data_IF_936580381994
#
_entry.id   IF_936580381994
#
_cell.length_a   1.000
_cell.length_b   1.000
_cell.length_c   1.000
_cell.angle_alpha   90.00
_cell.angle_beta   90.00
_cell.angle_gamma   90.00
#
_symmetry.space_group_name_H-M   'P 1'
#
loop_
_entity.id
_entity.type
_entity.pdbx_description
1 polymer ?
#
# COMPACT_ATOMS: atom_id res chain seq x y z
N UNK A 1 -14.58 -6.74 -7.78
CA UNK A 1 -15.68 -5.57 -8.18
C UNK A 1 -15.56 -4.46 -7.57
N UNK A 2 -15.92 -4.73 -5.72
CA UNK A 2 -15.38 -3.67 -4.55
C UNK A 2 -14.07 -2.84 -4.63
N UNK A 3 -12.92 -3.82 -4.51
CA UNK A 3 -11.77 -3.89 -4.22
C UNK A 3 -11.51 -2.97 -5.60
N UNK A 4 -11.36 -3.31 -6.69
CA UNK A 4 -10.67 -2.56 -7.91
C UNK A 4 -11.35 -1.52 -7.90
N UNK A 5 -12.49 -1.01 -7.48
CA UNK A 5 -13.17 0.33 -7.52
C UNK A 5 -12.75 1.14 -6.76
N UNK A 6 -12.76 0.34 -5.34
CA UNK A 6 -12.11 1.45 -4.15
C UNK A 6 -10.44 1.47 -4.32
N UNK A 7 -9.61 0.76 -5.28
CA UNK A 7 -8.29 1.26 -5.24
C UNK A 7 -7.91 2.12 -6.27
N UNK A 8 -9.05 1.68 -7.51
CA UNK A 8 -8.82 3.00 -8.35
C UNK A 8 -9.03 4.15 -7.79
N UNK A 9 -10.09 4.52 -7.31
CA UNK A 9 -10.59 5.71 -6.60
C UNK A 9 -9.78 6.22 -5.68
N UNK A 10 -8.90 5.43 -4.82
CA UNK A 10 -8.30 5.62 -3.97
C UNK A 10 -6.69 6.10 -4.45
N UNK A 11 -6.08 5.29 -5.23
CA UNK A 11 -4.26 5.18 -5.65
C UNK A 11 -4.59 6.00 -6.59
N UNK A 12 -5.46 5.89 -7.77
CA UNK A 12 -5.33 6.64 -9.03
C UNK A 12 -5.39 8.06 -9.09
N UNK A 13 -5.41 8.87 -7.97
CA UNK A 13 -4.97 10.19 -7.92
C UNK A 13 -3.80 10.47 -6.73
N UNK A 14 -3.25 9.58 -5.20
CA UNK A 14 -2.43 9.75 -4.83
C UNK A 14 -1.15 9.48 -5.52
N UNK A 15 -0.28 10.60 -5.32
CA UNK A 15 1.23 10.78 -5.73
C UNK A 15 2.08 10.44 -4.83
N UNK A 16 2.84 9.83 -4.23
CA UNK A 16 3.63 9.94 -2.93
C UNK A 16 5.00 9.30 -3.13
N UNK A 17 6.39 9.31 -2.61
CA UNK A 17 7.43 8.03 -2.92
C UNK A 17 7.34 7.12 -2.50
N UNK A 18 6.17 6.99 -1.02
CA UNK A 18 6.47 5.55 -0.29
C UNK A 18 5.14 4.85 -0.63
N UNK A 19 4.21 5.01 -1.90
CA UNK A 19 2.94 4.48 -1.95
C UNK A 19 3.68 3.88 -3.41
N UNK A 20 3.04 2.40 -3.83
CA UNK A 20 3.40 2.71 -5.34
C UNK A 20 2.67 2.88 -6.50
N UNK A 21 2.81 3.53 -7.25
CA UNK A 21 1.97 3.94 -8.17
C UNK A 21 1.08 3.34 -8.98
N UNK A 22 -0.35 3.33 -9.07
CA UNK A 22 -1.35 2.80 -9.85
C UNK A 22 -0.69 4.26 -11.21
N UNK A 23 -0.28 3.46 -12.16
CA UNK A 23 0.11 3.83 -13.63
C UNK A 23 -1.61 3.49 -14.07
N UNK A 24 -2.64 2.98 -14.49
CA UNK A 24 -3.61 2.64 -15.01
C UNK A 24 -4.14 1.81 -14.54
N UNK A 25 -5.32 1.00 -15.22
CA UNK A 25 -6.03 -0.08 -15.20
C UNK A 25 -6.74 -0.13 -16.54
N UNK A 26 -7.36 -1.57 -16.47
CA UNK A 26 -8.28 -1.96 -17.29
C UNK A 26 -9.52 -2.30 -17.13
N UNK A 27 -10.60 -2.38 -17.67
CA UNK A 27 -11.83 -2.71 -17.35
C UNK A 27 -12.39 -3.12 -18.55
N UNK A 28 -12.40 -4.63 -18.48
CA UNK A 28 -13.23 -4.96 -20.12
C UNK A 28 -13.55 -6.59 -19.88
N UNK A 29 -15.34 -6.49 -20.30
CA UNK A 29 -15.97 -7.55 -19.68
C UNK A 29 -15.54 -8.34 -18.57
N UNK A 30 -15.42 -9.50 -18.53
CA UNK A 30 -14.49 -9.92 -17.14
C UNK A 30 -13.35 -9.83 -16.32
N UNK A 31 -12.57 -9.35 -17.39
CA UNK A 31 -10.73 -8.41 -16.63
C UNK A 31 -11.47 -7.52 -15.99
N UNK A 32 -10.31 -7.12 -14.97
CA UNK A 32 -10.33 -6.01 -13.95
C UNK A 32 -8.72 -6.13 -13.96
N UNK A 33 -7.71 -5.47 -15.08
CA UNK A 33 -6.64 -5.07 -14.77
C UNK A 33 -6.44 -4.00 -13.64
N UNK A 34 -5.05 -4.19 -12.91
CA UNK A 34 -4.50 -3.16 -12.61
C UNK A 34 -2.93 -2.83 -12.75
N UNK A 35 -2.60 -1.61 -13.29
CA UNK A 35 -1.08 -1.62 -13.67
C UNK A 35 -0.37 -0.90 -13.25
N UNK A 36 0.48 -1.32 -12.03
CA UNK A 36 1.26 -0.70 -11.18
C UNK A 36 2.73 0.04 -11.62
N UNK A 37 3.25 0.52 -11.33
CA UNK A 37 5.20 1.12 -11.35
C UNK A 37 5.72 -0.58 -10.49
N UNK A 38 6.66 -1.05 -11.28
CA UNK A 38 7.44 -2.23 -11.07
C UNK A 38 8.27 -2.41 -9.68
N UNK A 39 8.19 -2.92 -9.01
CA UNK A 39 8.94 -3.14 -7.33
C UNK A 39 10.02 -3.97 -7.95
N UNK A 40 11.31 -4.30 -8.04
CA UNK A 40 12.41 -5.01 -8.24
C UNK A 40 12.35 -5.87 -7.45
N UNK A 41 12.83 -5.36 -6.07
CA UNK A 41 12.87 -6.28 -5.04
C UNK A 41 11.88 -7.34 -4.14
N UNK A 42 10.84 -6.70 -5.06
CA UNK A 42 9.57 -7.61 -4.64
C UNK A 42 8.83 -7.34 -3.05
N UNK A 43 8.25 -7.95 -2.15
CA UNK A 43 7.35 -7.57 -1.43
C UNK A 43 8.47 -7.97 0.07
N UNK A 44 8.02 -7.56 1.20
CA UNK A 44 8.94 -7.07 2.38
C UNK A 44 9.15 -8.70 3.33
N UNK A 45 7.61 -9.19 3.22
CA UNK A 45 7.89 -10.66 3.56
C UNK A 45 8.45 -11.74 3.30
N UNK A 46 9.03 -11.48 1.92
CA UNK A 46 9.76 -12.29 1.29
C UNK A 46 11.41 -11.96 2.26
N UNK A 47 11.83 -11.16 2.57
CA UNK A 47 13.01 -10.88 3.49
C UNK A 47 12.97 -10.81 4.87
N UNK A 48 11.44 -10.75 5.65
CA UNK A 48 11.18 -11.68 6.95
C UNK A 48 11.14 -13.06 7.42
N UNK A 49 10.55 -13.41 6.49
CA UNK A 49 10.13 -14.50 6.40
C UNK A 49 10.34 -15.88 5.57
N UNK A 50 10.59 -15.46 4.38
CA UNK A 50 11.28 -16.90 3.38
C UNK A 50 12.69 -16.78 3.35
N UNK A 51 13.55 -17.81 4.56
CA UNK A 51 14.85 -18.74 4.57
C UNK A 51 15.17 -19.09 3.54
N UNK A 52 16.38 -17.97 2.41
CA UNK A 52 16.74 -19.44 1.79
C UNK A 52 17.15 -18.77 0.49
N UNK A 53 16.60 -17.79 -0.22
CA UNK A 53 17.00 -16.91 -1.15
C UNK A 53 17.36 -15.73 -1.30
N UNK A 54 16.55 -14.86 -0.26
CA UNK A 54 16.85 -13.22 0.13
C UNK A 54 17.84 -13.09 1.10
N UNK A 55 18.74 -11.75 0.76
CA UNK A 55 19.68 -11.80 2.16
C UNK A 55 18.83 -11.14 3.11
N UNK A 56 19.07 -10.99 4.62
CA UNK A 56 18.60 -10.47 5.77
C UNK A 56 18.79 -8.85 5.50
N UNK A 57 17.66 -8.27 6.18
CA UNK A 57 17.81 -6.84 5.91
C UNK A 57 18.75 -6.22 7.26
N UNK A 58 19.57 -5.77 7.22
CA UNK A 58 20.08 -4.73 7.94
C UNK A 58 19.21 -4.09 9.16
N UNK A 59 19.93 -3.68 10.43
CA UNK A 59 19.06 -2.46 10.79
C UNK A 59 18.57 -1.61 10.34
N UNK A 60 19.77 -0.86 9.57
CA UNK A 60 19.43 0.50 8.81
C UNK A 60 18.51 0.58 7.62
N UNK A 61 18.80 -0.73 6.88
CA UNK A 61 17.53 -1.06 5.91
C UNK A 61 15.89 -1.17 6.54
N UNK A 62 15.82 -1.86 7.65
CA UNK A 62 14.80 -1.79 8.00
C UNK A 62 14.13 -0.41 8.57
N UNK A 63 14.86 0.26 9.14
CA UNK A 63 14.94 1.74 9.66
C UNK A 63 13.99 2.55 8.62
N UNK A 64 15.15 2.36 7.50
CA UNK A 64 15.07 2.90 6.18
C UNK A 64 13.06 2.68 5.60
N UNK A 65 12.95 1.52 5.61
CA UNK A 65 11.58 0.86 5.29
C UNK A 65 10.44 1.09 6.01
N UNK A 66 10.47 1.09 7.60
CA UNK A 66 9.71 1.63 8.55
C UNK A 66 9.58 2.84 8.32
N UNK A 67 10.83 3.58 8.17
CA UNK A 67 10.23 5.32 8.35
C UNK A 67 9.83 5.67 6.91
N UNK A 68 10.14 5.00 5.83
CA UNK A 68 9.18 5.33 4.31
C UNK A 68 7.59 5.08 4.90
N UNK A 69 7.56 3.56 5.42
CA UNK A 69 5.68 3.81 5.60
C UNK A 69 5.11 4.42 6.13
N UNK A 70 6.00 5.27 6.93
CA UNK A 70 5.58 6.16 8.32
C UNK A 70 5.17 6.94 7.53
N UNK A 71 6.27 7.78 6.80
CA UNK A 71 5.75 8.75 5.76
C UNK A 71 5.08 8.59 4.90
N UNK A 72 4.51 8.11 3.95
CA UNK A 72 3.31 7.11 3.19
C UNK A 72 2.00 7.55 4.41
N UNK A 73 1.58 6.86 5.32
CA UNK A 73 0.70 6.77 6.04
C UNK A 73 0.53 8.22 6.66
N UNK A 74 1.38 8.91 6.81
CA UNK A 74 1.33 10.45 7.08
C UNK A 74 0.51 11.09 6.16
N UNK A 75 1.30 11.12 4.95
CA UNK A 75 0.90 11.49 3.53
C UNK A 75 -0.89 11.02 3.41
N UNK A 76 -1.04 9.89 3.99
CA UNK A 76 -2.90 9.81 3.17
C UNK A 76 -3.51 9.62 4.47
N UNK A 77 -3.17 10.03 5.97
CA UNK A 77 -3.90 10.36 7.01
C UNK A 77 -3.72 11.93 7.33
N UNK A 78 -3.30 12.77 6.54
CA UNK A 78 -2.68 14.37 7.01
C UNK A 78 -2.92 14.93 5.93
N UNK A 79 -2.40 14.87 5.01
CA UNK A 79 -1.84 15.51 3.81
C UNK A 79 -2.77 15.84 2.60
N UNK A 80 -3.33 14.82 2.28
CA UNK A 80 -4.14 14.37 1.21
C UNK A 80 -5.07 14.94 0.75
N UNK A 81 -5.96 15.49 0.27
CA UNK A 81 -7.25 16.05 0.09
C UNK A 81 -8.62 15.18 1.43
N UNK A 82 -7.93 13.78 0.93
CA UNK A 82 -8.98 13.30 1.94
C UNK A 82 -8.37 12.20 3.00
N UNK A 83 -9.06 11.94 3.76
CA UNK A 83 -8.38 10.96 4.72
C UNK A 83 -8.51 9.62 4.59
N UNK A 84 -7.15 8.77 3.92
CA UNK A 84 -7.04 7.63 3.15
C UNK A 84 -6.88 6.60 4.25
N UNK A 85 -7.85 5.73 4.67
CA UNK A 85 -7.77 4.73 5.73
C UNK A 85 -7.04 3.30 5.01
N UNK A 86 -6.19 2.73 4.86
CA UNK A 86 -5.53 1.89 4.33
C UNK A 86 -6.34 0.38 4.58
N UNK A 87 -6.45 0.06 5.93
CA UNK A 87 -7.02 -1.47 6.58
C UNK A 87 -6.23 -2.66 6.05
N UNK A 88 -5.21 -2.64 5.27
CA UNK A 88 -4.71 -3.41 5.08
C UNK A 88 -3.22 -3.39 5.02
N UNK A 89 -2.47 -3.33 5.97
CA UNK A 89 -1.02 -2.72 6.09
C UNK A 89 -0.38 -4.04 6.82
N UNK A 90 0.20 -4.60 6.52
CA UNK A 90 1.05 -5.89 6.52
C UNK A 90 2.20 -6.10 5.58
N UNK A 91 3.19 -7.01 5.88
CA UNK A 91 4.44 -7.03 5.57
C UNK A 91 4.46 -7.39 3.75
N UNK A 92 3.64 -8.00 3.27
CA UNK A 92 3.19 -8.50 1.50
C UNK A 92 2.52 -7.30 1.09
N UNK A 93 2.13 -6.02 1.34
CA UNK A 93 1.50 -5.30 1.20
C UNK A 93 2.69 -4.14 0.69
N UNK A 94 4.16 -4.24 1.39
CA UNK A 94 4.73 -3.24 1.34
C UNK A 94 5.80 -3.82 0.70
N UNK A 95 6.16 -2.87 -0.94
CA UNK A 95 6.95 -3.11 -1.98
C UNK A 95 8.20 -2.30 -1.73
N UNK A 96 9.62 -3.31 -2.45
CA UNK A 96 10.87 -2.37 -2.49
C UNK A 96 11.06 -2.52 -3.45
N UNK A 97 11.14 -0.84 -3.78
CA UNK A 97 11.40 -0.71 -4.96
C UNK A 97 13.85 -0.49 -5.25
N UNK A 98 13.89 -0.46 -6.55
CA UNK A 98 15.41 -0.79 -6.58
C UNK A 98 16.49 -0.50 -5.73
N UNK A 99 16.56 0.51 -5.06
CA UNK A 99 17.07 1.05 -3.77
C UNK A 99 16.82 0.44 -2.33
N UNK A 100 15.58 -0.39 -2.24
CA UNK A 100 15.27 -0.96 -1.28
C UNK A 100 14.67 -0.22 -0.06
N UNK A 101 14.08 1.18 -0.19
CA UNK A 101 13.05 2.34 0.04
C UNK A 101 11.58 0.61 -0.30
N UNK A 102 11.01 1.15 1.00
CA UNK A 102 9.67 0.50 1.19
C UNK A 102 8.23 1.83 0.52
N UNK A 103 8.07 1.08 -0.18
CA UNK A 103 6.33 1.52 -0.38
C UNK A 103 4.87 0.82 -0.28
N UNK A 104 4.21 1.58 0.46
CA UNK A 104 3.17 0.70 0.49
C UNK A 104 2.18 0.84 -1.04
N UNK A 105 1.87 -0.76 -0.60
CA UNK A 105 0.64 -1.06 -1.78
C UNK A 105 -0.18 -1.53 -1.30
N UNK A 106 -1.38 -1.88 -2.56
CA UNK A 106 -2.29 -2.75 -2.21
C UNK A 106 -3.69 -1.57 -1.45
N UNK A 107 -4.09 -1.19 -2.08
CA UNK A 107 -5.34 -0.24 -1.80
C UNK A 107 -6.65 -0.93 -2.01
N UNK A 108 -7.27 -2.11 -1.96
CA UNK A 108 -8.11 -2.89 -2.17
C UNK A 108 -9.39 -2.87 -1.05
N UNK A 109 -8.41 -2.70 0.01
CA UNK A 109 -9.41 -2.18 0.89
C UNK A 109 -9.51 -0.80 1.83
N UNK A 110 -9.34 -0.18 1.10
CA UNK A 110 -8.74 1.28 1.56
C UNK A 110 -10.16 2.35 1.52
N UNK A 111 -9.76 2.95 2.29
CA UNK A 111 -11.53 3.69 2.46
C UNK A 111 -11.02 5.56 2.31
N UNK A 112 -12.25 6.11 1.81
CA UNK A 112 -11.70 7.65 2.08
C UNK A 112 -12.95 8.59 2.80
N UNK A 113 -12.32 9.37 3.84
CA UNK A 113 -13.14 10.30 4.70
C UNK A 113 -12.41 11.49 4.32
N UNK A 114 -14.08 12.48 4.15
CA UNK A 114 -13.43 13.74 4.42
C UNK A 114 -12.97 14.17 5.93
N UNK A 115 -11.77 15.52 5.93
CA UNK A 115 -11.23 15.46 7.14
C UNK A 115 -12.63 16.43 7.84
N UNK A 116 -12.51 16.24 8.88
CA UNK A 116 -13.55 16.20 10.47
C UNK A 116 -14.79 15.37 10.13
N UNK A 117 -15.03 14.37 9.85
CA UNK A 117 -16.02 13.41 9.30
C UNK A 117 -15.79 12.56 11.25
N UNK A 118 -17.01 11.84 11.57
CA UNK A 118 -16.68 10.99 12.26
C UNK A 118 -17.04 9.72 11.37
N UNK A 119 -15.81 9.04 11.76
CA UNK A 119 -15.71 7.70 11.16
C UNK A 119 -17.04 7.00 11.17
N UNK A 120 -17.68 6.18 9.91
CA UNK A 120 -18.86 5.32 10.06
C UNK A 120 -18.19 3.59 10.09
N UNK A 121 -19.00 3.19 11.17
CA UNK A 121 -18.65 1.96 11.65
C UNK A 121 -18.74 0.72 9.87
N UNK A 122 -18.14 0.07 9.98
CA UNK A 122 -18.10 -0.65 9.02
C UNK A 122 -17.63 -1.85 9.37
N UNK A 123 -17.39 -2.81 8.34
CA UNK A 123 -17.24 -4.32 8.66
C UNK A 123 -15.74 -4.27 9.15
N UNK A 124 -15.60 -5.70 10.12
CA UNK A 124 -14.13 -5.99 10.47
C UNK A 124 -13.09 -6.33 9.06
N UNK A 125 -12.39 -5.76 8.52
CA UNK A 125 -11.82 -6.55 7.15
C UNK A 125 -10.16 -5.97 7.83
N UNK A 126 -9.42 -7.09 6.55
CA UNK A 126 -8.05 -6.97 6.90
C UNK A 126 -7.86 -8.54 6.81
N UNK A 127 -6.11 -8.55 7.51
CA UNK A 127 -5.13 -9.77 7.57
C UNK A 127 -5.19 -10.10 8.99
N UNK A 128 -5.64 -11.34 9.86
CA UNK A 128 -5.93 -11.73 10.99
C UNK A 128 -4.32 -11.33 11.69
N UNK A 129 -4.44 -10.75 13.12
CA UNK A 129 -3.17 -10.67 13.28
C UNK A 129 -2.33 -9.27 13.25
N UNK A 130 -3.04 -8.25 12.76
CA UNK A 130 -2.58 -6.97 11.93
C UNK A 130 -3.97 -6.09 12.60
#
# INVERSE_FOLDING_TARGET
MKEFIAEVASIGRLRHRYLVQLLGYCRREHELILVYEYMPNGSLDKYLHCGEDKPTLDWTQRFGIINGIACGLWYLHEKWEKVVIHRDIKASNVLLDGEMNGRLGDFGLARLYDHGTDLQTTHVVGTMGY
#
